data_IF_471341779192
#
_entry.id   IF_471341779192
#
_cell.length_a   1.000
_cell.length_b   1.000
_cell.length_c   1.000
_cell.angle_alpha   90.00
_cell.angle_beta   90.00
_cell.angle_gamma   90.00
#
_symmetry.space_group_name_H-M   'P 1'
#
loop_
_entity.id
_entity.type
_entity.pdbx_description
1 polymer ?
#
# COMPACT_ATOMS: atom_id res chain seq x y z
N UNK A 1 -3.60 24.68 -17.08
CA UNK A 1 -3.73 25.63 -17.47
C UNK A 1 -3.73 25.79 -18.99
N UNK A 2 -3.83 27.11 -19.17
CA UNK A 2 -4.52 26.66 -21.02
C UNK A 2 -4.33 28.22 -21.65
N UNK A 3 -3.81 27.82 -23.09
CA UNK A 3 -3.73 29.19 -23.63
C UNK A 3 -2.97 29.41 -25.35
N UNK A 4 -3.07 29.93 -25.98
CA UNK A 4 -2.54 30.06 -27.58
C UNK A 4 -0.58 29.78 -27.28
N UNK A 5 -0.17 28.93 -27.86
CA UNK A 5 1.13 28.51 -28.08
C UNK A 5 1.51 28.75 -29.73
N UNK A 6 2.42 28.99 -30.28
CA UNK A 6 3.05 28.94 -31.70
C UNK A 6 3.87 27.53 -31.37
N UNK A 7 3.78 26.48 -32.24
CA UNK A 7 3.78 25.44 -32.52
C UNK A 7 4.64 25.43 -33.95
N UNK A 8 5.83 24.71 -34.14
CA UNK A 8 6.47 24.33 -35.30
C UNK A 8 5.50 23.24 -36.24
N UNK A 9 5.71 23.37 -37.00
CA UNK A 9 4.74 22.49 -37.69
C UNK A 9 5.39 21.43 -38.85
N UNK A 10 6.54 22.48 -39.95
CA UNK A 10 6.82 21.88 -40.75
C UNK A 10 7.75 23.07 -41.47
N UNK A 11 8.49 22.64 -42.53
CA UNK A 11 9.08 24.30 -43.07
C UNK A 11 8.21 25.19 -44.51
N UNK A 12 7.23 24.68 -44.53
CA UNK A 12 6.31 24.94 -45.49
C UNK A 12 5.31 26.20 -44.80
N UNK A 13 4.85 25.75 -43.14
CA UNK A 13 4.08 26.28 -42.50
C UNK A 13 4.39 27.01 -41.24
N UNK A 14 5.57 26.59 -41.37
CA UNK A 14 6.02 27.05 -40.34
C UNK A 14 5.52 26.88 -38.57
N UNK A 15 5.62 28.46 -37.73
CA UNK A 15 4.93 28.59 -36.73
C UNK A 15 3.69 29.15 -36.89
N UNK A 16 2.93 27.79 -35.79
CA UNK A 16 1.19 28.12 -36.30
C UNK A 16 0.60 28.04 -34.98
N UNK A 17 -0.61 28.98 -34.38
CA UNK A 17 -0.73 29.19 -33.63
C UNK A 17 -1.88 27.92 -33.17
N UNK A 18 -1.37 27.34 -32.07
CA UNK A 18 -1.91 25.94 -31.54
C UNK A 18 -2.58 26.66 -29.69
N UNK A 19 -4.02 26.06 -29.47
CA UNK A 19 -4.42 26.13 -28.73
C UNK A 19 -3.98 25.36 -27.11
N UNK A 20 -3.40 25.06 -26.43
CA UNK A 20 -2.56 24.14 -25.42
C UNK A 20 -3.12 24.10 -24.02
N UNK A 21 -3.38 22.98 -23.85
CA UNK A 21 -4.45 22.77 -22.12
C UNK A 21 -3.51 21.74 -21.72
N UNK A 22 -2.63 22.35 -20.59
CA UNK A 22 -2.07 21.41 -19.65
C UNK A 22 -3.28 21.01 -17.99
N UNK A 23 -3.51 19.73 -18.13
CA UNK A 23 -4.47 19.15 -17.63
C UNK A 23 -3.76 17.95 -16.98
N UNK A 24 -4.06 17.48 -15.90
CA UNK A 24 -3.78 16.59 -14.75
C UNK A 24 -2.57 15.75 -15.38
N UNK A 25 -1.20 16.87 -15.65
CA UNK A 25 0.01 16.41 -15.98
C UNK A 25 0.28 15.74 -17.68
N UNK A 26 -0.94 15.93 -18.18
CA UNK A 26 -1.02 15.82 -19.90
C UNK A 26 -0.76 17.16 -20.62
N UNK A 27 -0.27 17.65 -21.56
CA UNK A 27 -0.14 18.32 -22.09
C UNK A 27 -0.66 18.21 -23.31
N UNK A 28 -2.05 18.44 -23.89
CA UNK A 28 -2.38 18.26 -25.44
C UNK A 28 -3.03 19.60 -25.66
N UNK A 29 -2.66 20.05 -27.31
CA UNK A 29 -2.80 20.65 -28.09
C UNK A 29 -4.11 21.02 -28.84
N UNK A 30 -4.87 21.89 -29.54
CA UNK A 30 -6.25 21.78 -30.43
C UNK A 30 -5.55 22.60 -31.77
N UNK A 31 -6.41 22.72 -32.50
CA UNK A 31 -6.20 24.02 -33.85
C UNK A 31 -6.83 25.43 -33.02
N UNK A 32 -7.78 25.31 -32.42
CA UNK A 32 -8.22 26.40 -31.78
C UNK A 32 -8.84 26.20 -30.75
N UNK A 33 -9.25 26.77 -29.70
CA UNK A 33 -10.39 26.89 -28.31
C UNK A 33 -11.24 26.18 -28.17
N UNK A 34 -12.26 26.50 -29.36
CA UNK A 34 -13.40 26.28 -29.93
C UNK A 34 -13.88 24.66 -30.42
N UNK A 35 -12.49 24.45 -31.00
CA UNK A 35 -12.32 23.10 -31.51
C UNK A 35 -11.73 21.85 -30.70
N UNK A 36 -11.87 21.68 -29.53
CA UNK A 36 -11.56 21.29 -28.53
C UNK A 36 -12.62 19.93 -28.07
N UNK A 37 -13.80 20.21 -29.06
CA UNK A 37 -14.55 18.94 -28.86
C UNK A 37 -14.47 18.04 -30.58
N UNK A 38 -13.62 18.74 -31.65
CA UNK A 38 -13.07 17.84 -32.20
C UNK A 38 -11.90 16.95 -32.11
N UNK A 39 -11.48 16.81 -30.92
CA UNK A 39 -10.34 16.09 -30.45
C UNK A 39 -9.01 16.47 -30.39
N UNK A 40 -8.12 15.92 -29.63
CA UNK A 40 -6.94 16.81 -29.57
C UNK A 40 -6.01 16.30 -30.44
N UNK A 41 -5.04 17.26 -31.15
CA UNK A 41 -3.82 16.85 -32.29
C UNK A 41 -2.78 16.29 -32.00
N UNK A 42 -2.47 16.29 -30.71
CA UNK A 42 -1.70 15.59 -29.58
C UNK A 42 -1.55 16.11 -28.40
N UNK A 43 -0.77 15.16 -27.77
CA UNK A 43 -0.73 15.52 -26.17
C UNK A 43 0.96 14.66 -25.74
N UNK A 44 1.22 15.39 -24.82
CA UNK A 44 2.54 14.98 -23.76
C UNK A 44 2.31 14.59 -22.07
N UNK A 45 3.14 13.90 -22.08
CA UNK A 45 2.54 13.35 -20.51
C UNK A 45 4.17 13.98 -19.97
N UNK A 46 3.98 15.21 -19.18
CA UNK A 46 4.26 15.99 -18.64
C UNK A 46 5.80 14.90 -17.34
N UNK A 47 5.24 14.06 -17.09
CA UNK A 47 6.34 12.80 -16.30
C UNK A 47 7.35 12.35 -16.84
N UNK A 48 7.49 12.38 -17.61
CA UNK A 48 9.07 11.88 -19.01
C UNK A 48 9.09 13.04 -19.69
N UNK A 49 8.50 14.10 -20.05
CA UNK A 49 8.45 15.34 -20.74
C UNK A 49 9.90 16.09 -20.41
N UNK A 50 10.45 16.03 -20.69
CA UNK A 50 11.91 17.41 -20.73
C UNK A 50 11.77 18.78 -21.08
N UNK A 51 11.84 19.98 -20.73
CA UNK A 51 11.31 21.17 -20.90
C UNK A 51 12.66 21.89 -21.04
N UNK A 52 13.18 22.30 -22.95
CA UNK A 52 14.40 22.71 -22.71
C UNK A 52 14.13 24.36 -23.33
N UNK A 53 14.37 25.38 -22.47
CA UNK A 53 14.05 26.79 -22.82
C UNK A 53 15.66 27.20 -23.74
N UNK A 54 14.97 27.93 -24.82
CA UNK A 54 15.85 28.55 -25.87
C UNK A 54 16.90 29.73 -25.13
N UNK A 55 17.93 29.85 -25.28
CA UNK A 55 19.06 30.39 -24.82
C UNK A 55 19.41 31.64 -25.27
N UNK A 56 18.73 31.81 -26.12
CA UNK A 56 18.65 33.30 -27.04
C UNK A 56 17.61 33.99 -27.41
N UNK A 57 16.38 33.11 -27.35
CA UNK A 57 15.02 33.27 -27.51
C UNK A 57 14.25 33.46 -26.47
N UNK A 58 13.81 34.59 -26.24
CA UNK A 58 13.02 34.71 -24.77
C UNK A 58 11.76 34.08 -24.75
N UNK A 59 11.41 33.71 -25.92
CA UNK A 59 9.73 33.15 -26.41
C UNK A 59 10.07 31.91 -26.51
N UNK A 60 10.88 31.22 -27.01
CA UNK A 60 11.09 29.93 -27.53
C UNK A 60 11.63 28.79 -26.35
N UNK A 61 10.73 27.71 -26.11
CA UNK A 61 11.04 26.53 -25.63
C UNK A 61 10.76 25.68 -26.27
N UNK A 62 11.46 24.36 -25.60
CA UNK A 62 11.04 22.98 -26.51
C UNK A 62 10.55 22.02 -25.41
N UNK A 63 9.81 21.06 -26.19
CA UNK A 63 9.22 19.75 -24.99
C UNK A 63 9.73 18.78 -25.92
N UNK A 64 10.00 17.73 -25.00
CA UNK A 64 10.88 16.81 -25.41
C UNK A 64 10.91 15.51 -24.68
N UNK A 65 9.99 14.48 -25.53
CA UNK A 65 10.17 13.19 -24.63
C UNK A 65 10.88 11.96 -25.51
N UNK A 66 11.72 11.96 -25.21
CA UNK A 66 13.23 10.94 -25.61
C UNK A 66 12.59 10.09 -26.66
N UNK A 67 13.15 9.75 -28.00
CA UNK A 67 12.81 8.78 -28.78
C UNK A 67 11.03 8.59 -29.30
N UNK A 68 10.24 9.75 -28.86
CA UNK A 68 8.95 9.90 -29.10
C UNK A 68 8.18 10.82 -29.63
N UNK A 69 8.60 12.15 -28.75
CA UNK A 69 7.73 12.96 -29.59
C UNK A 69 8.59 14.49 -29.33
N UNK A 70 8.74 15.65 -30.46
CA UNK A 70 9.62 17.12 -29.71
C UNK A 70 8.04 18.16 -30.36
N UNK A 71 8.10 18.75 -29.51
CA UNK A 71 7.43 19.53 -29.81
C UNK A 71 7.94 21.29 -29.83
N UNK A 72 8.43 21.87 -30.55
CA UNK A 72 9.07 23.23 -30.54
C UNK A 72 8.19 24.16 -30.44
N UNK A 73 7.71 24.85 -29.45
CA UNK A 73 6.65 25.86 -28.72
C UNK A 73 7.32 27.46 -28.69
N UNK A 74 6.46 28.18 -28.75
CA UNK A 74 6.73 30.04 -28.59
C UNK A 74 5.94 30.63 -27.55
N UNK A 75 5.50 31.29 -26.81
CA UNK A 75 5.17 32.18 -26.08
C UNK A 75 4.75 33.69 -27.04
N UNK A 76 3.44 34.45 -26.72
CA UNK A 76 3.59 35.30 -27.31
C UNK A 76 4.48 36.70 -26.70
N UNK A 77 4.83 36.18 -25.36
CA UNK A 77 6.16 37.33 -24.30
C UNK A 77 6.58 36.51 -23.39
N UNK A 78 7.80 37.06 -23.32
CA UNK A 78 8.81 36.33 -22.99
C UNK A 78 7.90 35.86 -21.07
N UNK A 79 7.41 36.79 -20.59
CA UNK A 79 6.49 36.21 -19.41
C UNK A 79 5.64 35.54 -19.25
N UNK A 80 5.09 35.40 -20.80
CA UNK A 80 4.00 33.92 -20.76
C UNK A 80 4.50 32.78 -21.11
N UNK A 81 5.89 32.82 -21.92
CA UNK A 81 7.08 31.69 -21.84
C UNK A 81 7.34 31.29 -20.57
N UNK A 82 7.91 31.81 -19.73
CA UNK A 82 8.11 31.96 -18.45
C UNK A 82 7.02 31.23 -17.46
N UNK A 83 5.46 31.75 -17.68
CA UNK A 83 4.12 31.16 -16.69
C UNK A 83 4.10 29.93 -17.27
N UNK A 84 4.32 29.46 -18.71
CA UNK A 84 4.30 28.10 -19.35
C UNK A 84 5.43 27.36 -18.56
N UNK A 85 6.31 27.57 -18.66
CA UNK A 85 7.68 26.62 -17.87
C UNK A 85 7.31 26.81 -16.71
N UNK A 86 7.09 27.31 -15.91
CA UNK A 86 6.73 27.14 -14.75
C UNK A 86 5.40 26.63 -13.93
N UNK A 87 4.18 26.31 -15.06
CA UNK A 87 3.41 25.58 -14.91
C UNK A 87 3.65 24.39 -14.88
N UNK A 88 4.43 24.00 -16.69
CA UNK A 88 4.68 22.45 -16.75
C UNK A 88 6.02 21.60 -16.13
N UNK A 89 6.55 22.65 -15.28
CA UNK A 89 7.83 22.18 -14.61
C UNK A 89 7.13 22.01 -13.12
N UNK A 90 6.10 22.43 -12.60
CA UNK A 90 5.04 22.23 -11.49
C UNK A 90 4.66 21.21 -11.67
N UNK A 91 3.70 20.87 -13.08
CA UNK A 91 2.89 19.62 -13.18
C UNK A 91 3.96 18.31 -12.97
N UNK A 92 5.21 18.29 -13.82
CA UNK A 92 5.87 17.91 -13.76
C UNK A 92 6.52 17.29 -12.05
N UNK A 93 6.81 18.21 -11.31
CA UNK A 93 7.45 17.80 -10.11
C UNK A 93 6.09 17.22 -9.15
N UNK A 94 4.32 17.72 -9.09
CA UNK A 94 3.94 17.20 -8.62
C UNK A 94 3.46 15.55 -8.81
N UNK A 95 3.94 15.50 -10.18
CA UNK A 95 3.69 14.58 -10.79
C UNK A 95 4.78 12.74 -10.00
N UNK A 96 5.75 13.64 -9.74
CA UNK A 96 6.99 12.94 -9.06
C UNK A 96 6.61 13.23 -7.30
N UNK A 97 6.19 13.49 -6.88
CA UNK A 97 5.85 13.90 -5.41
C UNK A 97 4.83 12.25 -5.30
N UNK A 98 3.74 12.68 -6.36
CA UNK A 98 2.74 11.87 -6.00
C UNK A 98 3.00 10.32 -6.47
N UNK A 99 4.04 10.25 -7.06
CA UNK A 99 4.81 8.34 -7.39
C UNK A 99 5.34 8.44 -6.06
N UNK A 100 6.29 9.15 -5.25
CA UNK A 100 7.26 9.24 -4.14
C UNK A 100 6.36 8.87 -2.77
N UNK A 101 4.85 9.61 -2.31
CA UNK A 101 3.86 9.11 -1.80
C UNK A 101 3.36 7.72 -1.92
N UNK A 102 2.90 7.42 -2.97
CA UNK A 102 2.36 5.99 -3.67
C UNK A 102 3.76 4.78 -2.82
N UNK A 103 4.20 5.25 -3.06
CA UNK A 103 5.74 4.62 -2.71
C UNK A 103 6.13 3.91 -1.45
N UNK A 104 5.74 5.13 -1.03
CA UNK A 104 6.19 5.22 0.55
C UNK A 104 4.90 5.06 1.29
N UNK A 105 3.41 5.28 0.99
CA UNK A 105 2.34 4.13 1.97
C UNK A 105 2.02 2.75 1.35
N UNK A 106 3.05 2.46 0.29
CA UNK A 106 2.62 0.89 -0.09
C UNK A 106 3.74 0.31 0.86
N UNK A 107 5.66 0.38 0.84
CA UNK A 107 6.30 0.49 1.95
C UNK A 107 5.66 0.30 3.36
N UNK A 108 5.21 1.26 3.64
CA UNK A 108 4.97 1.70 5.30
C UNK A 108 3.60 0.28 5.48
N UNK A 109 2.65 -0.15 4.44
CA UNK A 109 1.58 -0.93 4.91
C UNK A 109 2.49 -2.22 4.77
N UNK A 110 3.47 -2.46 4.02
CA UNK A 110 4.21 -3.78 4.21
C UNK A 110 4.87 -4.27 5.07
N UNK A 111 5.57 -2.97 5.83
CA UNK A 111 6.40 -3.04 6.82
C UNK A 111 5.37 -3.72 8.50
N UNK A 112 4.48 -2.62 8.06
CA UNK A 112 2.97 -2.94 9.14
C UNK A 112 2.51 -4.47 9.06
N UNK A 113 2.33 -4.95 7.71
CA UNK A 113 1.96 -6.46 7.72
C UNK A 113 3.00 -7.67 8.20
N UNK A 114 4.33 -7.02 7.85
CA UNK A 114 5.32 -7.88 8.48
C UNK A 114 5.38 -7.28 10.17
N UNK A 115 5.35 -6.84 10.69
CA UNK A 115 5.20 -6.89 11.87
C UNK A 115 3.98 -7.57 12.62
N UNK A 116 2.72 -7.53 12.08
CA UNK A 116 1.65 -8.02 12.65
C UNK A 116 1.64 -9.98 12.09
N UNK A 117 2.25 -10.32 10.89
CA UNK A 117 2.90 -11.49 10.76
C UNK A 117 3.79 -12.35 11.82
N UNK A 118 4.67 -11.18 12.29
CA UNK A 118 5.02 -11.99 13.65
C UNK A 118 4.55 -11.83 14.53
N UNK A 119 3.86 -11.24 14.65
CA UNK A 119 2.52 -10.97 16.29
C UNK A 119 1.72 -12.26 16.08
N UNK A 120 1.37 -13.07 14.86
CA UNK A 120 0.77 -13.83 14.45
C UNK A 120 1.02 -14.81 14.80
N UNK A 121 2.61 -15.13 14.60
CA UNK A 121 3.67 -16.12 14.81
C UNK A 121 3.56 -16.56 16.47
N UNK A 122 3.81 -15.42 17.13
CA UNK A 122 3.97 -15.62 18.38
C UNK A 122 2.86 -15.78 19.10
N UNK A 123 1.20 -15.70 18.90
CA UNK A 123 0.45 -15.96 19.41
C UNK A 123 -0.27 -17.53 18.88
N UNK A 124 0.25 -17.75 17.35
CA UNK A 124 0.69 -19.53 17.09
C UNK A 124 0.81 -19.91 18.16
N UNK A 125 2.64 -19.94 18.48
CA UNK A 125 2.93 -20.53 19.15
C UNK A 125 2.57 -20.26 20.84
N UNK A 126 1.98 -19.42 21.12
CA UNK A 126 1.75 -19.16 22.56
C UNK A 126 -0.19 -19.87 22.95
N UNK A 127 -0.67 -20.24 21.83
CA UNK A 127 -2.17 -20.90 21.16
C UNK A 127 -1.73 -22.43 21.92
N UNK A 128 -0.33 -23.32 20.93
CA UNK A 128 0.26 -24.60 20.84
C UNK A 128 0.44 -25.10 22.33
N UNK A 129 1.12 -23.80 22.66
CA UNK A 129 1.68 -23.89 24.27
C UNK A 129 0.53 -23.96 25.40
N UNK A 130 -0.81 -23.60 25.29
CA UNK A 130 -1.76 -23.26 26.43
C UNK A 130 -2.64 -24.46 25.85
N UNK A 131 -2.57 -25.06 24.84
CA UNK A 131 -3.14 -26.48 24.22
C UNK A 131 -2.54 -27.47 24.92
N UNK A 132 -1.45 -27.71 24.63
CA UNK A 132 -0.13 -28.80 25.31
C UNK A 132 -0.88 -28.77 26.89
N UNK A 133 -0.66 -27.50 27.56
CA UNK A 133 -0.74 -27.22 29.04
C UNK A 133 -1.92 -27.78 29.82
N UNK A 134 -3.58 -27.62 28.74
CA UNK A 134 -4.58 -27.50 29.06
C UNK A 134 -4.86 -29.44 28.76
N UNK A 135 -3.90 -30.03 27.75
CA UNK A 135 -4.40 -31.31 27.48
C UNK A 135 -3.78 -32.44 28.22
N UNK A 136 -2.53 -31.98 28.81
CA UNK A 136 -1.43 -32.41 29.94
C UNK A 136 -2.21 -32.35 31.30
N UNK A 137 -3.03 -31.31 31.53
CA UNK A 137 -3.77 -30.77 32.78
C UNK A 137 -4.90 -31.75 32.85
N UNK A 138 -5.60 -32.31 31.47
CA UNK A 138 -6.85 -32.84 31.15
C UNK A 138 -6.27 -34.73 31.47
N UNK A 139 -5.40 -35.06 30.89
CA UNK A 139 -5.03 -36.40 30.83
C UNK A 139 -4.79 -37.18 32.06
N UNK A 140 -5.20 -37.84 32.61
CA UNK A 140 -5.27 -38.58 33.99
C UNK A 140 -4.00 -39.30 33.74
N UNK A 141 -2.95 -39.83 34.68
CA UNK A 141 -1.29 -40.34 34.80
C UNK A 141 -2.21 -42.34 34.92
N UNK A 142 -3.53 -42.83 34.61
CA UNK A 142 -3.39 -44.20 34.97
C UNK A 142 -3.62 -45.02 33.64
N UNK A 143 -2.43 -44.91 32.52
CA UNK A 143 -2.57 -46.12 31.54
C UNK A 143 -1.37 -46.40 31.49
N UNK A 144 -0.85 -47.88 32.23
CA UNK A 144 0.39 -48.12 32.91
C UNK A 144 -0.27 -49.13 33.57
N UNK A 145 0.03 -50.74 33.20
CA UNK A 145 -0.25 -51.82 33.85
C UNK A 145 0.62 -51.98 34.78
N UNK A 146 0.49 -52.95 36.08
CA UNK A 146 1.47 -53.07 36.68
C UNK A 146 0.76 -53.91 38.00
N UNK A 147 0.26 -55.28 38.26
CA UNK A 147 -0.16 -55.81 39.57
C UNK A 147 0.59 -55.63 40.82
N UNK A 148 0.59 -54.46 41.65
CA UNK A 148 1.27 -54.90 43.45
C UNK A 148 1.09 -54.35 44.30
N UNK A 149 0.17 -52.92 43.98
CA UNK A 149 -0.09 -51.45 44.50
C UNK A 149 -0.91 -51.15 45.45
N UNK A 150 -2.19 -52.44 45.96
CA UNK A 150 -3.71 -52.13 46.28
C UNK A 150 -3.98 -51.16 47.32
N UNK A 151 -3.04 -51.38 48.42
CA UNK A 151 -3.08 -50.29 49.56
C UNK A 151 -2.91 -48.47 49.69
N UNK A 152 -1.43 -48.51 47.95
CA UNK A 152 -1.22 -47.37 48.08
C UNK A 152 -2.28 -46.82 46.78
N UNK A 153 -2.29 -47.36 46.32
CA UNK A 153 -3.75 -46.80 44.94
C UNK A 153 -4.86 -46.53 45.83
N UNK A 154 -5.27 -47.27 46.75
CA UNK A 154 -6.49 -46.66 47.73
C UNK A 154 -6.27 -45.75 48.50
N UNK A 155 -5.34 -44.93 48.99
CA UNK A 155 -4.61 -43.98 49.72
C UNK A 155 -5.01 -42.81 48.12
N UNK A 156 -3.71 -43.19 47.44
CA UNK A 156 -3.70 -42.50 46.37
C UNK A 156 -4.83 -41.64 45.62
N UNK A 157 -5.75 -43.38 45.25
CA UNK A 157 -6.73 -43.01 44.67
C UNK A 157 -7.70 -41.79 45.70
N UNK A 158 -7.98 -41.98 47.21
CA UNK A 158 -8.59 -41.28 47.79
C UNK A 158 -8.27 -39.72 48.05
N UNK A 159 -7.20 -39.86 47.99
CA UNK A 159 -6.29 -38.90 48.26
C UNK A 159 -6.34 -37.89 47.09
N UNK A 160 -6.54 -38.32 46.14
CA UNK A 160 -6.48 -37.51 44.45
C UNK A 160 -8.26 -37.53 44.24
N UNK A 161 -8.71 -38.35 44.15
CA UNK A 161 -10.06 -38.11 44.31
C UNK A 161 -11.10 -37.06 45.69
N UNK A 162 -10.37 -36.83 46.61
CA UNK A 162 -10.61 -35.90 47.71
C UNK A 162 -11.13 -34.20 46.90
N UNK A 163 -12.55 -34.69 47.10
CA UNK A 163 -13.22 -32.94 46.38
C UNK A 163 -12.29 -31.78 46.59
N UNK A 164 -11.61 -31.17 47.04
CA UNK A 164 -10.65 -30.22 47.19
C UNK A 164 -9.71 -29.99 46.05
N UNK A 165 -9.00 -31.32 45.74
CA UNK A 165 -8.46 -31.31 44.58
C UNK A 165 -8.79 -31.18 43.52
N UNK A 166 -10.00 -31.88 43.19
CA UNK A 166 -10.87 -32.17 41.85
C UNK A 166 -11.35 -30.36 41.96
N UNK A 167 -11.76 -29.95 42.68
CA UNK A 167 -11.84 -28.50 42.36
C UNK A 167 -11.07 -27.52 41.88
N UNK A 168 -9.62 -27.47 42.94
CA UNK A 168 -8.49 -26.96 42.39
C UNK A 168 -8.11 -27.60 40.66
N UNK A 169 -8.35 -28.52 40.49
CA UNK A 169 -7.70 -29.00 38.76
C UNK A 169 -8.86 -28.48 38.00
N UNK A 170 -10.52 -28.05 38.08
CA UNK A 170 -11.33 -27.89 37.60
C UNK A 170 -11.23 -26.50 37.30
N UNK A 171 -10.61 -25.68 38.33
CA UNK A 171 -10.62 -23.90 38.58
C UNK A 171 -9.05 -24.08 37.56
N UNK A 172 -8.27 -24.26 37.57
CA UNK A 172 -6.93 -24.62 36.82
C UNK A 172 -7.28 -24.72 35.52
N UNK A 173 -8.02 -25.90 34.61
CA UNK A 173 -8.76 -26.18 33.64
C UNK A 173 -9.88 -24.81 33.19
N UNK A 174 -10.91 -24.23 34.01
CA UNK A 174 -11.29 -23.08 33.68
C UNK A 174 -10.59 -21.89 33.22
N UNK A 175 -9.40 -21.86 34.19
CA UNK A 175 -8.19 -20.49 33.94
C UNK A 175 -7.53 -20.68 32.67
N UNK A 176 -7.36 -21.82 32.31
CA UNK A 176 -6.56 -22.25 31.24
C UNK A 176 -7.18 -22.15 29.81
N UNK A 177 -8.70 -22.44 29.88
CA UNK A 177 -9.46 -22.62 28.81
C UNK A 177 -9.53 -21.02 28.61
N UNK A 178 -10.26 -20.48 29.96
CA UNK A 178 -9.79 -18.89 29.52
C UNK A 178 -9.10 -18.01 29.04
N UNK A 179 -8.01 -18.10 29.03
CA UNK A 179 -6.67 -17.78 28.52
C UNK A 179 -6.42 -17.92 27.33
N UNK A 180 -6.71 -19.32 26.39
CA UNK A 180 -6.75 -19.66 26.02
C UNK A 180 -8.24 -18.84 24.95
N UNK A 181 -9.24 -19.00 25.07
CA UNK A 181 -9.95 -18.04 24.47
C UNK A 181 -9.58 -16.84 24.11
N UNK A 182 -9.01 -15.96 25.41
CA UNK A 182 -8.53 -14.87 24.74
C UNK A 182 -6.96 -14.81 23.81
N UNK A 183 -6.41 -15.81 24.14
CA UNK A 183 -5.28 -15.61 22.83
C UNK A 183 -5.58 -15.81 21.19
N UNK A 184 -7.02 -16.95 21.51
CA UNK A 184 -7.69 -17.02 20.24
C UNK A 184 -8.40 -15.75 19.59
N UNK A 185 -9.27 -14.80 20.42
CA UNK A 185 -9.50 -13.55 19.66
C UNK A 185 -8.73 -12.78 19.33
N UNK A 186 -7.89 -12.61 20.01
CA UNK A 186 -6.12 -11.67 19.78
C UNK A 186 -5.83 -12.04 18.73
N UNK A 187 -5.57 -13.49 18.29
CA UNK A 187 -5.15 -14.48 16.85
C UNK A 187 -6.21 -13.59 15.90
N UNK A 188 -7.09 -14.10 15.96
CA UNK A 188 -8.27 -13.46 14.69
C UNK A 188 -8.47 -12.14 14.28
N UNK A 189 -8.18 -11.29 15.76
CA UNK A 189 -8.53 -9.94 15.12
C UNK A 189 -7.23 -9.10 14.56
N UNK A 190 -5.82 -9.88 14.97
CA UNK A 190 -4.07 -9.73 14.20
C UNK A 190 -4.56 -10.64 12.92
N UNK A 191 -5.17 -11.22 12.51
CA UNK A 191 -5.26 -12.30 11.39
C UNK A 191 -6.55 -11.13 10.50
N UNK A 192 -7.30 -10.81 10.66
CA UNK A 192 -8.14 -10.38 9.99
C UNK A 192 -7.61 -8.96 9.75
N UNK A 193 -6.59 -8.12 10.46
CA UNK A 193 -6.26 -6.56 10.22
C UNK A 193 -5.20 -7.11 9.41
N UNK A 194 -4.10 -8.45 9.31
CA UNK A 194 -3.41 -8.51 8.10
C UNK A 194 -4.11 -8.67 6.71
N UNK A 195 -5.57 -9.35 6.76
CA UNK A 195 -5.78 -9.82 5.35
C UNK A 195 -6.02 -8.37 4.89
N UNK A 196 -6.84 -7.32 5.74
CA UNK A 196 -7.42 -6.06 5.15
C UNK A 196 -5.82 -5.28 4.45
N UNK A 197 -4.80 -5.24 5.60
CA UNK A 197 -3.82 -4.58 4.88
C UNK A 197 -3.87 -5.31 3.66
N UNK A 198 -3.69 -6.70 3.20
CA UNK A 198 -3.24 -7.16 2.30
C UNK A 198 -3.72 -7.16 0.98
N UNK A 199 -5.23 -7.16 1.54
CA UNK A 199 -6.45 -6.59 0.83
C UNK A 199 -5.82 -4.99 -0.21
N UNK A 200 -5.60 -3.99 0.72
CA UNK A 200 -5.16 -2.70 0.52
C UNK A 200 -4.14 -2.77 -0.35
N UNK A 201 -2.98 -3.84 -0.13
CA UNK A 201 -1.94 -3.31 -1.02
C UNK A 201 -1.63 -4.02 -2.19
N UNK A 202 -2.67 -5.50 -2.45
CA UNK A 202 -2.83 -6.09 -4.29
C UNK A 202 -4.05 -5.32 -4.84
N UNK A 203 -4.68 -4.45 -4.28
CA UNK A 203 -6.15 -3.61 -5.44
C UNK A 203 -5.40 -2.31 -5.87
N UNK A 204 -4.95 -2.57 -7.14
CA UNK A 204 -4.56 -1.59 -7.79
C UNK A 204 -5.37 -0.17 -7.98
N UNK A 205 -5.64 0.77 -7.40
CA UNK A 205 -6.36 1.99 -7.03
C UNK A 205 -6.70 2.51 -9.03
N UNK A 206 -7.80 1.51 -9.58
CA UNK A 206 -8.29 2.36 -10.78
C UNK A 206 -8.62 3.24 -10.88
#
# INVERSE_FOLDING_TARGET
MEGVLWKWTNYLSGWQPRWFVLDNGVLAYYKSQEEVHQGSKGALKMSVCEIAVHPTDQTRFDLIIPHEQHFYVKAATPAERQTWVVALGTAKACLADSRNRKEQGLEESKETLKGKMSELRLYCDLLLQQVSNIKTAATDPDQGVGTGTVYLYKLFFSYWTSPEKTDQKNLMLHESSSLLSATCDTFIRTMNECMKLADNSFTPQI
#
